data_IF_432914884746
#
_entry.id   IF_432914884746
#
_cell.length_a   1.000
_cell.length_b   1.000
_cell.length_c   1.000
_cell.angle_alpha   90.00
_cell.angle_beta   90.00
_cell.angle_gamma   90.00
#
_symmetry.space_group_name_H-M   'P 1'
#
loop_
_entity.id
_entity.type
_entity.pdbx_description
1 polymer ?
#
# COMPACT_ATOMS: atom_id res chain seq x y z
N UNK A 1 49.63 -47.84 28.82
CA UNK A 1 50.06 -47.56 30.03
C UNK A 1 49.68 -45.93 29.94
N UNK A 2 48.63 -45.59 30.98
CA UNK A 2 48.92 -44.98 32.76
C UNK A 2 49.48 -44.26 32.96
N UNK A 3 48.45 -43.74 33.20
CA UNK A 3 47.98 -43.10 35.09
C UNK A 3 49.22 -41.29 35.28
N UNK A 4 48.74 -40.69 36.13
CA UNK A 4 47.12 -40.33 36.60
C UNK A 4 46.88 -39.48 37.48
N UNK A 5 46.36 -38.04 37.14
CA UNK A 5 45.82 -37.19 38.35
C UNK A 5 44.88 -36.54 38.27
N UNK A 6 43.49 -36.83 39.37
CA UNK A 6 42.44 -36.09 39.45
C UNK A 6 42.11 -35.57 40.49
N UNK A 7 41.16 -34.16 40.49
CA UNK A 7 40.69 -33.69 41.56
C UNK A 7 38.98 -32.80 41.41
N UNK A 8 38.15 -33.82 41.77
CA UNK A 8 36.92 -33.52 41.54
C UNK A 8 36.16 -33.20 43.14
N UNK A 9 35.10 -31.83 42.62
CA UNK A 9 34.65 -31.44 44.02
C UNK A 9 33.15 -31.67 43.92
N UNK A 10 32.33 -32.12 44.51
CA UNK A 10 30.64 -32.12 43.99
C UNK A 10 29.63 -32.01 45.53
N UNK A 11 29.08 -31.45 45.40
CA UNK A 11 28.09 -30.81 46.60
C UNK A 11 27.09 -29.93 45.96
N UNK A 12 25.84 -29.94 46.03
CA UNK A 12 25.09 -30.88 46.30
C UNK A 12 23.50 -30.15 46.21
N UNK A 13 22.36 -31.08 45.90
CA UNK A 13 21.24 -30.66 45.98
C UNK A 13 19.90 -30.73 47.55
N UNK A 14 19.61 -29.26 47.41
CA UNK A 14 19.07 -29.98 48.92
C UNK A 14 17.32 -29.06 48.29
N UNK A 15 16.19 -29.98 48.74
CA UNK A 15 14.84 -28.97 48.22
C UNK A 15 13.91 -28.95 49.27
N UNK A 16 13.24 -27.73 49.94
CA UNK A 16 12.04 -27.96 50.79
C UNK A 16 11.57 -26.59 50.25
N UNK A 17 10.33 -26.40 49.86
CA UNK A 17 8.87 -27.05 50.38
C UNK A 17 8.75 -25.41 51.65
N UNK A 18 7.51 -24.99 51.28
CA UNK A 18 6.67 -24.90 50.72
C UNK A 18 5.25 -23.88 51.90
N UNK A 19 4.27 -23.20 51.31
CA UNK A 19 3.01 -22.60 52.05
C UNK A 19 2.71 -21.56 52.90
N UNK A 20 1.36 -21.08 52.87
CA UNK A 20 0.90 -20.04 53.86
C UNK A 20 1.47 -18.78 54.03
N UNK A 21 0.71 -17.61 53.62
CA UNK A 21 0.05 -16.87 54.54
C UNK A 21 -1.04 -16.55 53.74
N UNK A 22 -2.44 -16.50 54.35
CA UNK A 22 -3.63 -15.29 53.27
C UNK A 22 -4.41 -14.79 54.77
N UNK A 23 -4.55 -13.48 53.80
CA UNK A 23 -6.01 -12.48 54.36
C UNK A 23 -6.23 -12.03 53.06
N UNK A 24 -7.13 -11.09 52.45
CA UNK A 24 -8.33 -10.86 52.98
C UNK A 24 -8.63 -9.54 52.66
N UNK A 25 -9.76 -8.62 52.45
CA UNK A 25 -11.04 -8.84 52.19
C UNK A 25 -12.15 -8.88 51.34
N UNK A 26 -13.08 -9.44 51.59
CA UNK A 26 -14.27 -9.04 50.34
C UNK A 26 -15.46 -8.50 50.88
N UNK A 27 -16.44 -7.52 50.81
CA UNK A 27 -17.71 -6.68 50.79
C UNK A 27 -17.89 -5.97 49.71
N UNK A 28 -19.33 -6.38 48.84
CA UNK A 28 -20.85 -6.03 49.23
C UNK A 28 -21.02 -5.08 49.59
N UNK A 29 -21.99 -4.40 49.42
CA UNK A 29 -23.43 -4.66 48.34
C UNK A 29 -24.53 -3.43 48.15
N UNK A 30 -25.18 -3.58 47.69
CA UNK A 30 -26.31 -2.71 47.19
C UNK A 30 -26.51 -1.08 47.81
N UNK A 31 -27.13 -0.16 46.83
CA UNK A 31 -28.45 0.20 47.65
C UNK A 31 -29.54 1.26 45.80
N UNK A 32 -30.97 0.82 46.29
CA UNK A 32 -31.78 0.62 45.06
C UNK A 32 -32.30 2.18 45.84
N UNK A 33 -32.89 2.59 44.93
CA UNK A 33 -34.59 3.29 44.40
C UNK A 33 -34.77 4.68 45.26
N UNK A 34 -35.62 5.48 44.80
CA UNK A 34 -36.12 5.60 43.85
C UNK A 34 -36.38 6.87 42.99
N UNK A 35 -37.06 7.80 42.64
CA UNK A 35 -38.77 7.92 42.37
C UNK A 35 -39.53 8.56 41.15
N UNK A 36 -40.92 8.49 41.06
CA UNK A 36 -41.50 9.59 40.04
C UNK A 36 -41.22 10.47 39.72
N UNK A 37 -41.97 10.83 38.00
CA UNK A 37 -43.61 10.93 37.53
C UNK A 37 -44.09 11.73 37.97
N UNK A 38 -45.17 12.50 36.82
CA UNK A 38 -45.26 12.61 35.54
C UNK A 38 -45.01 13.85 35.18
N UNK A 39 -45.33 14.87 34.17
CA UNK A 39 -46.84 14.89 33.61
C UNK A 39 -47.01 16.12 33.06
N UNK A 40 -48.20 15.66 31.95
CA UNK A 40 -49.12 17.07 31.13
C UNK A 40 -47.86 17.77 29.80
N UNK A 41 -48.60 17.92 28.70
CA UNK A 41 -50.15 17.72 27.88
C UNK A 41 -50.09 18.16 26.44
N UNK A 42 -51.12 18.14 25.67
CA UNK A 42 -51.26 18.50 24.33
C UNK A 42 -51.82 20.16 23.93
N UNK A 43 -51.22 20.64 22.78
CA UNK A 43 -52.56 21.43 22.29
C UNK A 43 -52.14 21.13 20.78
N UNK A 44 -53.71 21.20 20.13
CA UNK A 44 -53.45 21.10 18.81
C UNK A 44 -54.22 21.84 17.53
N UNK A 45 -53.69 22.05 16.67
CA UNK A 45 -54.37 23.12 15.67
C UNK A 45 -55.30 24.20 15.59
N UNK A 46 -56.08 25.25 14.94
CA UNK A 46 -55.98 25.28 13.52
C UNK A 46 -56.10 26.78 13.21
N UNK A 47 -55.79 27.30 12.14
CA UNK A 47 -56.63 27.54 10.98
C UNK A 47 -55.89 28.55 10.06
N UNK A 48 -56.72 28.60 8.49
CA UNK A 48 -56.97 28.78 7.26
C UNK A 48 -56.06 30.60 7.47
N UNK A 49 -55.58 31.58 6.22
CA UNK A 49 -56.07 31.64 4.71
C UNK A 49 -55.59 32.17 3.64
N UNK A 50 -55.44 32.00 3.00
CA UNK A 50 -54.97 32.64 1.30
C UNK A 50 -54.41 33.91 1.06
N UNK A 51 -53.63 34.56 0.33
CA UNK A 51 -53.80 35.30 -0.87
C UNK A 51 -52.37 35.16 -1.26
N UNK A 52 -52.97 35.45 -3.36
CA UNK A 52 -51.85 36.17 -3.74
C UNK A 52 -50.86 36.31 -4.17
N UNK A 53 -49.95 35.71 -5.51
CA UNK A 53 -48.10 36.87 -5.36
C UNK A 53 -48.27 36.21 -6.88
N UNK A 54 -48.42 36.24 -8.39
CA UNK A 54 -47.70 36.13 -9.17
C UNK A 54 -46.34 36.13 -10.06
N UNK A 55 -45.40 35.57 -10.37
CA UNK A 55 -44.93 35.97 -11.18
C UNK A 55 -43.13 35.04 -11.39
N UNK A 56 -42.99 34.78 -12.79
CA UNK A 56 -41.64 34.61 -13.22
C UNK A 56 -41.66 32.83 -13.31
N UNK A 57 -41.99 32.09 -14.43
CA UNK A 57 -41.87 30.71 -14.43
C UNK A 57 -41.55 30.89 -16.04
N UNK A 58 -40.01 30.71 -16.68
CA UNK A 58 -39.94 30.55 -18.04
C UNK A 58 -38.05 30.09 -18.20
N UNK A 59 -37.38 29.55 -16.85
CA UNK A 59 -36.33 29.21 -16.70
C UNK A 59 -35.88 27.99 -16.11
N UNK A 60 -37.10 26.97 -15.96
CA UNK A 60 -36.91 25.86 -15.16
C UNK A 60 -37.46 24.14 -16.20
N UNK A 61 -37.88 24.63 -17.19
CA UNK A 61 -38.71 23.41 -18.13
C UNK A 61 -37.15 22.75 -18.72
N UNK A 62 -35.91 23.02 -19.34
CA UNK A 62 -35.23 22.80 -20.08
C UNK A 62 -34.32 21.61 -19.58
N UNK A 63 -33.58 22.36 -18.41
CA UNK A 63 -33.17 21.25 -17.48
C UNK A 63 -33.85 19.97 -16.89
N UNK A 64 -35.53 20.16 -16.77
CA UNK A 64 -36.26 19.10 -16.21
C UNK A 64 -36.06 17.75 -17.55
N UNK A 65 -36.44 18.42 -18.46
CA UNK A 65 -36.44 17.64 -19.76
C UNK A 65 -35.35 17.09 -20.53
N UNK A 66 -34.44 17.78 -20.30
CA UNK A 66 -32.87 17.23 -20.87
C UNK A 66 -32.56 15.86 -19.80
N UNK A 67 -32.80 16.28 -18.53
CA UNK A 67 -32.66 15.25 -16.95
C UNK A 67 -33.56 14.03 -17.32
N UNK A 68 -35.05 14.04 -17.53
CA UNK A 68 -35.52 12.61 -18.29
C UNK A 68 -35.59 12.15 -19.03
N UNK A 69 -34.98 13.18 -20.28
CA UNK A 69 -34.01 12.34 -21.87
C UNK A 69 -33.15 11.15 -21.42
N UNK A 70 -31.90 11.75 -21.13
CA UNK A 70 -30.74 11.11 -20.61
C UNK A 70 -31.45 9.51 -19.81
N UNK A 71 -32.25 9.88 -18.53
CA UNK A 71 -32.79 8.60 -18.08
C UNK A 71 -33.80 7.83 -18.50
N UNK A 72 -34.25 8.17 -19.91
CA UNK A 72 -34.92 7.66 -20.70
C UNK A 72 -34.34 6.34 -21.28
N UNK A 73 -33.09 6.98 -21.90
CA UNK A 73 -32.26 6.76 -23.21
C UNK A 73 -31.42 5.68 -22.40
N UNK A 74 -30.49 5.91 -21.07
CA UNK A 74 -30.37 5.06 -19.85
C UNK A 74 -31.16 4.03 -19.49
N UNK A 75 -32.22 3.88 -19.50
CA UNK A 75 -33.49 3.08 -19.31
C UNK A 75 -33.30 1.76 -20.58
N UNK A 76 -33.54 2.47 -21.42
CA UNK A 76 -34.27 1.99 -22.75
C UNK A 76 -32.63 0.99 -23.31
N UNK A 77 -31.23 1.60 -23.23
CA UNK A 77 -30.44 0.78 -23.14
C UNK A 77 -29.84 -0.22 -22.33
N UNK A 78 -30.55 -0.48 -20.79
CA UNK A 78 -30.56 -1.37 -19.62
C UNK A 78 -31.27 -2.17 -20.21
N UNK A 79 -32.52 -1.64 -21.11
CA UNK A 79 -32.98 -2.85 -21.20
C UNK A 79 -32.92 -3.40 -22.78
N UNK A 80 -32.47 -3.36 -23.22
CA UNK A 80 -32.09 -3.71 -24.75
C UNK A 80 -30.44 -4.65 -24.51
N UNK A 81 -29.67 -4.08 -23.48
CA UNK A 81 -28.55 -4.92 -23.21
C UNK A 81 -29.26 -6.28 -22.12
N UNK A 82 -30.35 -6.03 -21.34
CA UNK A 82 -30.96 -7.30 -20.58
C UNK A 82 -31.53 -7.90 -21.34
N UNK A 83 -32.34 -8.10 -22.65
CA UNK A 83 -32.64 -8.31 -23.79
C UNK A 83 -31.48 -9.14 -24.35
N UNK A 84 -30.71 -8.67 -24.77
CA UNK A 84 -29.84 -9.15 -25.80
C UNK A 84 -28.75 -10.58 -24.99
N UNK A 85 -28.80 -9.85 -24.04
CA UNK A 85 -28.23 -10.93 -22.55
C UNK A 85 -28.99 -12.23 -22.40
N UNK A 86 -30.65 -12.08 -22.11
CA UNK A 86 -31.72 -13.00 -22.03
C UNK A 86 -31.62 -13.68 -23.55
N UNK A 87 -31.06 -13.71 -24.86
CA UNK A 87 -31.51 -13.99 -25.65
C UNK A 87 -29.63 -14.80 -25.79
N UNK A 88 -28.96 -14.32 -25.86
CA UNK A 88 -27.22 -14.86 -25.49
C UNK A 88 -27.35 -16.16 -24.89
N UNK A 89 -28.06 -16.11 -23.53
CA UNK A 89 -28.34 -17.13 -22.58
C UNK A 89 -29.07 -18.10 -22.83
N UNK A 90 -30.30 -17.89 -23.81
CA UNK A 90 -30.84 -19.13 -24.48
C UNK A 90 -30.31 -19.39 -25.39
N UNK A 91 -29.59 -18.78 -26.72
CA UNK A 91 -28.72 -19.20 -27.46
C UNK A 91 -27.53 -20.37 -27.19
N UNK A 92 -27.11 -19.97 -25.96
CA UNK A 92 -25.83 -20.83 -25.23
C UNK A 92 -26.60 -22.41 -24.56
N UNK A 93 -27.79 -21.80 -24.18
CA UNK A 93 -28.27 -23.12 -23.45
C UNK A 93 -28.94 -24.03 -24.58
N UNK A 94 -29.93 -23.26 -26.00
CA UNK A 94 -29.81 -24.50 -26.88
C UNK A 94 -28.54 -25.19 -27.58
N UNK A 95 -27.64 -24.48 -27.86
CA UNK A 95 -26.32 -25.06 -28.49
C UNK A 95 -25.41 -26.25 -27.18
N UNK A 96 -25.70 -25.72 -26.03
CA UNK A 96 -25.71 -27.25 -24.79
C UNK A 96 -26.00 -28.24 -24.68
N UNK A 97 -27.34 -28.58 -25.87
CA UNK A 97 -27.64 -30.01 -26.38
C UNK A 97 -27.40 -30.40 -27.43
N UNK A 98 -26.36 -30.33 -28.07
CA UNK A 98 -25.78 -31.09 -29.41
C UNK A 98 -24.03 -31.00 -28.52
N UNK A 99 -23.94 -32.90 -28.79
CA UNK A 99 -22.45 -33.33 -28.41
C UNK A 99 -21.24 -32.54 -29.00
N UNK A 100 -20.97 -32.36 -30.19
CA UNK A 100 -20.27 -32.18 -31.45
C UNK A 100 -20.30 -30.54 -31.86
N UNK A 101 -19.03 -29.66 -31.68
CA UNK A 101 -18.35 -28.89 -32.63
C UNK A 101 -17.39 -27.80 -31.45
N UNK A 102 -16.37 -27.82 -31.84
CA UNK A 102 -15.31 -27.36 -31.02
C UNK A 102 -15.26 -26.08 -31.53
N UNK A 103 -14.80 -24.93 -30.12
CA UNK A 103 -15.33 -23.30 -30.48
C UNK A 103 -13.85 -22.73 -31.13
N UNK A 104 -12.98 -23.36 -31.91
CA UNK A 104 -12.02 -23.29 -32.03
C UNK A 104 -11.57 -22.81 -33.68
N UNK A 105 -12.71 -23.01 -34.32
CA UNK A 105 -12.55 -22.56 -36.00
C UNK A 105 -13.05 -21.31 -36.00
N UNK A 106 -14.09 -20.88 -35.56
CA UNK A 106 -14.91 -19.29 -35.48
C UNK A 106 -13.88 -17.73 -35.54
N UNK A 107 -12.97 -18.15 -35.24
CA UNK A 107 -12.27 -17.40 -34.37
C UNK A 107 -10.89 -16.86 -35.46
N UNK A 108 -11.26 -17.71 -36.40
CA UNK A 108 -9.42 -17.79 -37.26
C UNK A 108 -10.24 -16.61 -38.74
N UNK A 109 -11.52 -16.59 -38.82
CA UNK A 109 -11.79 -15.94 -40.55
C UNK A 109 -11.85 -14.61 -40.21
N UNK A 110 -11.14 -13.88 -38.91
CA UNK A 110 -11.53 -11.72 -39.09
C UNK A 110 -10.19 -11.48 -38.49
N UNK A 111 -9.08 -11.78 -39.06
CA UNK A 111 -7.90 -10.65 -38.63
C UNK A 111 -7.49 -10.80 -39.79
N UNK A 112 -7.39 -9.33 -40.33
CA UNK A 112 -6.70 -8.39 -41.71
C UNK A 112 -5.95 -7.15 -40.93
N UNK A 113 -4.96 -7.23 -41.09
CA UNK A 113 -3.71 -5.64 -40.75
C UNK A 113 -4.54 -4.79 -39.97
N UNK A 114 -3.21 -4.85 -38.72
CA UNK A 114 -2.64 -3.78 -38.26
C UNK A 114 -1.58 -4.03 -37.48
N UNK A 115 -0.26 -3.64 -37.57
CA UNK A 115 0.79 -3.98 -36.92
C UNK A 115 0.54 -3.48 -35.67
N UNK A 116 -0.08 -3.29 -34.41
CA UNK A 116 -0.31 -2.93 -33.54
C UNK A 116 0.31 -3.39 -32.44
N UNK A 117 0.95 -3.28 -31.71
CA UNK A 117 1.23 -4.07 -30.22
C UNK A 117 0.04 -4.04 -29.60
N UNK A 118 -0.56 -5.36 -28.99
CA UNK A 118 -1.49 -5.62 -28.21
C UNK A 118 -1.89 -4.68 -26.97
N UNK A 119 -2.71 -3.87 -26.57
CA UNK A 119 -3.56 -3.31 -25.30
C UNK A 119 -3.05 -4.33 -24.44
N UNK A 120 -3.26 -3.39 -23.19
CA UNK A 120 -2.69 -4.69 -21.90
C UNK A 120 -3.65 -5.17 -21.50
N UNK A 121 -3.76 -6.37 -21.02
CA UNK A 121 -4.19 -7.13 -20.81
C UNK A 121 -5.66 -7.00 -19.74
N UNK A 122 -5.73 -6.02 -19.45
CA UNK A 122 -6.97 -4.76 -18.49
C UNK A 122 -7.68 -3.75 -19.51
N UNK A 123 -7.43 -4.24 -21.01
CA UNK A 123 -8.50 -3.48 -22.04
C UNK A 123 -9.59 -3.94 -22.52
N UNK A 124 -9.36 -5.43 -22.73
CA UNK A 124 -10.61 -5.89 -23.83
C UNK A 124 -11.44 -5.94 -22.72
N UNK A 125 -12.52 -5.92 -23.57
CA UNK A 125 -14.10 -6.09 -23.26
C UNK A 125 -14.74 -7.28 -22.36
N UNK A 126 -14.73 -7.12 -21.37
CA UNK A 126 -15.87 -8.04 -20.35
C UNK A 126 -15.94 -7.88 -19.59
N UNK A 127 -16.97 -7.82 -18.99
CA UNK A 127 -17.35 -8.03 -17.45
C UNK A 127 -17.55 -9.02 -16.71
N UNK A 128 -16.75 -9.89 -16.74
CA UNK A 128 -16.41 -11.46 -16.43
C UNK A 128 -15.67 -11.43 -15.17
N UNK A 129 -16.61 -11.30 -13.71
CA UNK A 129 -15.56 -11.54 -12.73
C UNK A 129 -14.20 -12.32 -12.86
N UNK A 130 -12.81 -12.04 -12.39
CA UNK A 130 -11.88 -12.19 -11.60
C UNK A 130 -11.84 -13.98 -10.84
N UNK A 131 -12.10 -14.61 -11.38
CA UNK A 131 -12.20 -16.22 -10.36
C UNK A 131 -10.98 -16.33 -9.91
N UNK A 132 -10.63 -16.54 -8.69
CA UNK A 132 -9.14 -16.95 -8.28
C UNK A 132 -9.09 -18.18 -9.12
N UNK A 133 -7.84 -18.83 -9.11
CA UNK A 133 -7.09 -19.95 -9.81
C UNK A 133 -6.19 -20.30 -9.14
N UNK A 134 -5.75 -21.76 -8.83
CA UNK A 134 -4.17 -22.48 -8.26
C UNK A 134 -3.61 -22.48 -9.10
N UNK A 135 -2.56 -21.68 -8.67
CA UNK A 135 -1.05 -21.96 -9.53
C UNK A 135 -0.77 -23.35 -10.35
N UNK A 136 -0.98 -23.42 -11.46
CA UNK A 136 -0.71 -24.81 -11.90
C UNK A 136 0.74 -25.26 -12.72
N UNK A 137 1.28 -23.81 -13.21
CA UNK A 137 2.43 -23.99 -14.34
C UNK A 137 3.45 -23.46 -13.10
N UNK A 138 5.01 -24.09 -13.57
CA UNK A 138 6.07 -23.96 -12.78
C UNK A 138 6.47 -22.06 -12.18
N UNK A 139 6.43 -21.24 -13.28
CA UNK A 139 6.59 -20.18 -12.72
C UNK A 139 5.54 -19.40 -12.21
N UNK A 140 4.44 -19.77 -12.15
CA UNK A 140 3.26 -19.25 -11.12
C UNK A 140 3.24 -20.01 -9.80
N UNK A 141 3.55 -20.97 -9.50
CA UNK A 141 4.26 -21.92 -8.09
C UNK A 141 5.73 -21.32 -7.70
N UNK A 142 6.52 -21.05 -8.70
CA UNK A 142 7.77 -20.38 -8.15
C UNK A 142 7.31 -18.64 -7.37
N UNK A 143 6.76 -18.10 -8.28
CA UNK A 143 6.05 -16.86 -7.85
C UNK A 143 5.01 -16.73 -6.55
N UNK A 144 4.17 -18.04 -6.48
CA UNK A 144 3.71 -17.97 -5.26
C UNK A 144 4.75 -17.93 -3.89
N UNK A 145 5.43 -19.40 -4.54
CA UNK A 145 6.75 -19.82 -3.01
C UNK A 145 7.39 -18.55 -2.69
N UNK A 146 8.08 -17.32 -3.60
CA UNK A 146 8.80 -15.96 -3.38
C UNK A 146 7.75 -15.36 -2.70
N UNK A 147 5.88 -14.80 -3.07
CA UNK A 147 5.02 -13.72 -2.34
C UNK A 147 4.99 -14.66 -0.97
N UNK A 148 4.59 -15.81 -0.27
CA UNK A 148 4.71 -16.51 0.75
C UNK A 148 5.96 -16.66 1.23
N UNK A 149 7.22 -16.46 0.63
CA UNK A 149 8.38 -15.98 1.14
C UNK A 149 8.40 -14.58 2.11
N UNK A 150 8.29 -13.54 1.29
CA UNK A 150 8.06 -12.15 1.55
C UNK A 150 7.14 -12.02 2.54
N UNK A 151 6.13 -12.21 2.09
CA UNK A 151 4.36 -12.17 3.41
C UNK A 151 4.91 -12.01 5.01
N UNK A 152 6.26 -12.98 5.24
CA UNK A 152 6.55 -13.29 6.50
C UNK A 152 7.33 -11.97 7.10
N UNK A 153 7.70 -11.14 6.14
CA UNK A 153 8.71 -9.87 6.50
C UNK A 153 8.12 -9.01 7.54
N UNK A 154 6.60 -8.72 7.89
CA UNK A 154 5.97 -7.88 8.27
C UNK A 154 5.72 -8.67 9.46
N UNK A 155 5.83 -10.40 9.56
CA UNK A 155 4.84 -11.20 10.56
C UNK A 155 6.31 -11.15 11.49
N UNK A 156 7.63 -10.99 11.22
CA UNK A 156 8.81 -10.55 12.35
C UNK A 156 8.94 -9.29 12.83
N UNK A 157 8.31 -8.00 12.28
CA UNK A 157 8.03 -6.85 13.02
C UNK A 157 6.59 -6.97 14.18
N UNK A 158 6.25 -8.10 14.08
CA UNK A 158 5.16 -8.43 15.26
C UNK A 158 5.52 -9.04 16.87
N UNK A 159 7.07 -9.07 16.56
CA UNK A 159 7.62 -9.74 17.91
C UNK A 159 7.77 -8.75 19.17
N UNK A 160 7.18 -8.46 20.04
CA UNK A 160 7.11 -7.72 21.05
C UNK A 160 8.81 -6.93 21.76
N UNK A 161 9.27 -7.93 21.89
CA UNK A 161 10.89 -7.53 22.43
C UNK A 161 11.43 -6.77 21.14
N UNK A 162 11.53 -7.10 20.16
CA UNK A 162 11.89 -6.30 18.93
C UNK A 162 11.48 -4.48 18.97
N UNK A 163 10.32 -4.95 19.20
CA UNK A 163 9.37 -3.57 18.94
C UNK A 163 10.03 -2.72 20.66
N UNK A 164 9.71 -2.88 21.60
CA UNK A 164 10.45 -2.81 22.80
C UNK A 164 12.10 -2.17 22.61
N UNK A 165 12.77 -3.29 22.30
CA UNK A 165 14.20 -2.33 21.61
C UNK A 165 14.38 -1.24 20.63
N UNK A 166 13.30 -1.56 19.54
CA UNK A 166 13.10 -0.47 18.38
C UNK A 166 12.58 0.78 18.86
N UNK A 167 11.66 1.05 20.36
CA UNK A 167 11.57 2.19 21.24
C UNK A 167 12.38 3.16 21.59
N UNK A 168 13.20 1.74 22.52
CA UNK A 168 14.78 2.14 23.45
C UNK A 168 15.65 3.05 21.89
N UNK A 169 15.73 2.76 20.51
CA UNK A 169 16.44 3.33 19.94
C UNK A 169 16.31 4.39 19.12
N UNK A 170 14.91 5.01 18.97
CA UNK A 170 14.75 6.30 18.91
C UNK A 170 14.32 7.49 19.56
N UNK A 171 14.65 8.36 19.33
CA UNK A 171 15.24 9.81 20.32
C UNK A 171 13.08 9.81 20.31
N UNK A 172 12.36 9.06 21.14
CA UNK A 172 10.90 9.60 20.96
C UNK A 172 10.46 11.03 21.42
N UNK A 173 11.04 11.37 22.50
CA UNK A 173 10.76 12.72 22.68
C UNK A 173 10.70 14.08 21.51
N UNK A 174 11.68 13.42 21.10
CA UNK A 174 12.30 14.61 19.52
C UNK A 174 11.42 14.31 18.44
N UNK A 175 10.76 13.33 18.35
CA UNK A 175 9.27 12.54 17.62
C UNK A 175 8.34 13.06 17.70
N UNK A 176 8.15 12.95 18.84
CA UNK A 176 6.53 13.34 19.25
C UNK A 176 6.69 15.16 19.51
N UNK A 177 7.53 15.97 19.58
CA UNK A 177 7.81 17.15 20.06
C UNK A 177 7.76 17.87 18.40
N UNK A 178 8.58 17.47 17.00
CA UNK A 178 8.71 17.62 16.23
C UNK A 178 6.79 17.31 15.48
N UNK A 179 6.54 16.52 15.81
CA UNK A 179 5.30 15.74 15.01
C UNK A 179 3.92 16.61 15.81
N UNK A 180 4.14 17.31 17.44
CA UNK A 180 3.14 18.38 17.41
C UNK A 180 3.13 19.50 17.01
N UNK A 181 4.37 20.04 16.44
CA UNK A 181 4.65 21.28 16.04
C UNK A 181 4.03 21.34 14.48
N UNK A 182 4.10 19.79 13.65
CA UNK A 182 3.69 19.95 12.31
C UNK A 182 2.36 19.99 12.39
N UNK A 183 1.87 19.02 13.69
CA UNK A 183 0.30 19.00 13.89
C UNK A 183 -0.61 20.11 13.89
N UNK A 184 -0.02 21.51 14.67
CA UNK A 184 -0.65 22.16 14.94
C UNK A 184 -0.15 23.19 14.10
N UNK A 185 0.78 23.23 13.04
CA UNK A 185 0.91 23.75 11.89
C UNK A 185 -0.29 23.56 10.97
N UNK A 186 -0.46 22.46 10.37
CA UNK A 186 -1.77 22.10 9.84
C UNK A 186 -3.11 22.01 10.29
N UNK A 187 -3.31 22.06 11.53
CA UNK A 187 -4.55 22.78 12.20
C UNK A 187 -4.72 24.48 12.28
N UNK A 188 -3.96 25.12 12.03
CA UNK A 188 -3.63 26.43 12.12
C UNK A 188 -4.61 26.57 10.73
N UNK A 189 -3.38 26.33 9.75
CA UNK A 189 -3.48 26.29 7.79
C UNK A 189 -5.41 25.73 7.78
N UNK A 190 -5.91 24.96 8.35
CA UNK A 190 -6.90 24.43 8.28
C UNK A 190 -8.06 25.17 8.56
N UNK A 191 -7.86 26.31 10.08
CA UNK A 191 -8.73 26.78 10.30
C UNK A 191 -8.70 28.01 9.48
N UNK A 192 -7.33 28.31 8.79
CA UNK A 192 -7.20 29.24 7.88
C UNK A 192 -7.89 29.32 6.69
N UNK A 193 -8.13 28.18 5.95
CA UNK A 193 -8.62 27.84 4.63
C UNK A 193 -10.62 27.62 4.61
N UNK A 194 -10.82 28.19 5.73
CA UNK A 194 -12.38 27.90 5.99
C UNK A 194 -13.47 26.98 6.45
N UNK A 195 -14.64 27.02 6.70
CA UNK A 195 -15.57 26.03 7.50
C UNK A 195 -15.47 24.63 6.44
N UNK A 196 -14.93 23.65 7.24
CA UNK A 196 -15.96 22.18 6.67
C UNK A 196 -14.17 21.63 6.10
N UNK A 197 -13.24 22.40 5.78
CA UNK A 197 -11.74 21.83 5.71
C UNK A 197 -10.85 21.37 6.93
N UNK A 198 -10.48 19.78 7.29
CA UNK A 198 -10.00 19.45 8.42
C UNK A 198 -8.20 19.21 7.72
N UNK A 199 -7.42 19.24 8.95
CA UNK A 199 -5.68 19.25 8.96
C UNK A 199 -5.79 18.20 7.73
N UNK A 200 -4.44 18.44 6.34
CA UNK A 200 -4.22 18.29 5.52
C UNK A 200 -3.46 16.58 6.27
N UNK A 201 -3.33 16.38 7.68
CA UNK A 201 -2.84 14.76 7.97
C UNK A 201 -3.07 14.97 9.66
N UNK A 202 -3.17 13.53 10.22
CA UNK A 202 -3.49 13.73 11.79
C UNK A 202 -2.06 13.57 12.65
N UNK A 203 -2.54 14.15 14.05
CA UNK A 203 -0.56 13.65 14.55
C UNK A 203 -0.27 12.77 14.09
N UNK A 204 -0.89 11.22 14.33
CA UNK A 204 0.23 9.96 14.23
C UNK A 204 0.38 9.77 12.64
N UNK A 205 0.11 10.53 11.50
CA UNK A 205 0.55 10.91 10.19
C UNK A 205 1.78 12.09 10.50
N UNK A 206 2.00 12.79 11.14
CA UNK A 206 3.23 14.05 11.78
C UNK A 206 3.94 12.62 12.72
N UNK A 207 3.89 12.07 13.14
CA UNK A 207 5.01 11.15 13.84
C UNK A 207 5.43 10.40 12.82
N UNK A 208 4.82 9.83 11.97
CA UNK A 208 5.13 8.72 11.06
C UNK A 208 6.54 9.58 10.18
N UNK A 209 5.89 10.89 9.60
CA UNK A 209 6.59 11.81 9.05
C UNK A 209 8.35 12.35 9.96
N UNK A 210 8.09 12.42 11.12
CA UNK A 210 9.02 13.10 11.90
C UNK A 210 10.24 11.65 12.10
N UNK A 211 9.27 10.88 12.14
CA UNK A 211 10.38 9.24 12.25
C UNK A 211 11.35 9.11 10.63
N UNK A 212 10.22 9.47 9.57
CA UNK A 212 10.92 9.30 8.38
C UNK A 212 12.33 10.22 8.02
N UNK A 213 11.74 11.39 8.61
CA UNK A 213 13.05 12.37 8.18
C UNK A 213 14.73 11.73 9.42
N UNK A 214 14.06 11.52 10.56
CA UNK A 214 15.17 11.15 11.50
C UNK A 214 15.80 9.61 11.25
N UNK A 215 14.92 9.20 10.41
CA UNK A 215 15.39 7.89 10.08
C UNK A 215 16.66 8.26 8.90
N UNK A 216 16.13 8.71 8.11
CA UNK A 216 16.71 9.23 6.46
C UNK A 216 17.90 10.10 6.84
N UNK A 217 17.79 10.97 7.74
CA UNK A 217 18.49 11.70 8.05
C UNK A 217 19.97 11.57 9.05
N UNK A 218 19.43 10.72 10.06
CA UNK A 218 20.01 10.21 11.18
C UNK A 218 20.55 9.29 11.59
N UNK A 219 19.70 8.01 11.45
CA UNK A 219 19.55 6.87 12.32
C UNK A 219 20.60 5.36 10.90
N UNK A 220 19.67 5.88 9.86
CA UNK A 220 20.42 4.70 8.50
C UNK A 220 21.20 4.94 7.48
N UNK A 221 22.11 4.76 7.41
CA UNK A 221 23.38 4.84 6.23
C UNK A 221 23.08 4.38 4.99
N UNK A 222 23.33 4.62 3.91
CA UNK A 222 23.26 4.28 2.88
C UNK A 222 24.65 3.42 2.13
N UNK A 223 24.64 2.38 1.78
CA UNK A 223 26.31 1.80 1.47
C UNK A 223 25.98 1.42 0.08
N UNK A 224 26.34 2.23 -1.22
CA UNK A 224 26.84 1.88 -2.44
C UNK A 224 28.06 0.57 -2.51
N UNK A 225 29.23 0.83 -1.89
CA UNK A 225 30.07 -0.08 -1.28
C UNK A 225 30.63 0.47 0.35
N UNK A 226 31.42 -0.35 0.99
CA UNK A 226 31.61 -0.31 1.90
C UNK A 226 33.00 0.46 2.41
N UNK A 227 32.93 1.34 3.25
CA UNK A 227 34.52 1.69 2.98
C UNK A 227 35.72 1.15 3.42
N UNK A 228 36.67 1.16 3.49
CA UNK A 228 38.08 0.35 3.99
C UNK A 228 38.14 0.46 5.49
N UNK A 229 38.09 -0.72 6.29
CA UNK A 229 37.79 -0.53 7.91
C UNK A 229 39.27 -0.33 8.53
N UNK A 230 40.63 -0.49 7.43
CA UNK A 230 41.66 0.09 8.31
C UNK A 230 42.22 1.38 8.13
N UNK A 231 41.78 1.78 6.63
CA UNK A 231 42.21 3.06 5.96
C UNK A 231 41.20 3.95 5.60
N UNK A 232 39.90 3.75 5.79
CA UNK A 232 38.75 4.34 5.30
C UNK A 232 38.81 4.65 3.77
N UNK A 233 39.71 4.21 2.83
CA UNK A 233 39.30 4.34 1.37
C UNK A 233 38.38 3.65 0.75
N UNK A 234 38.09 4.09 -0.50
CA UNK A 234 37.08 3.77 -1.51
C UNK A 234 37.20 1.97 -1.42
N UNK A 235 36.71 1.25 -1.72
CA UNK A 235 36.14 0.42 -2.38
C UNK A 235 35.93 -0.32 -3.26
N UNK A 236 36.52 -1.46 -4.39
CA UNK A 236 35.83 -1.90 -5.29
C UNK A 236 35.20 -3.57 -5.37
N UNK A 237 34.00 -3.90 -6.15
CA UNK A 237 33.89 -4.90 -5.44
C UNK A 237 34.23 -5.95 -6.19
N UNK A 238 34.72 -7.15 -5.54
CA UNK A 238 35.45 -8.28 -5.67
C UNK A 238 34.48 -9.52 -6.16
N UNK A 239 33.39 -9.65 -5.70
CA UNK A 239 33.00 -10.76 -5.88
C UNK A 239 31.35 -10.92 -4.82
N UNK A 240 31.50 -12.26 -4.27
CA UNK A 240 30.60 -12.73 -3.50
C UNK A 240 31.59 -13.63 -2.43
N UNK A 241 31.08 -13.85 -0.98
CA UNK A 241 31.83 -14.72 0.05
C UNK A 241 30.49 -15.37 0.15
N UNK A 242 30.74 -16.51 1.07
CA UNK A 242 30.30 -17.59 1.74
C UNK A 242 30.02 -16.84 3.04
N UNK A 243 28.46 -16.98 3.60
CA UNK A 243 28.38 -16.22 4.97
C UNK A 243 29.19 -17.01 5.74
N UNK A 244 29.68 -16.46 6.85
CA UNK A 244 30.73 -16.97 8.09
C UNK A 244 29.46 -17.70 9.14
N UNK A 245 29.48 -18.34 9.88
CA UNK A 245 28.50 -19.08 10.65
C UNK A 245 27.45 -17.97 11.53
N UNK A 246 28.61 -16.99 12.08
CA UNK A 246 28.01 -15.73 12.76
C UNK A 246 27.33 -14.51 11.96
N UNK A 247 27.50 -14.39 10.69
CA UNK A 247 26.59 -13.82 9.82
C UNK A 247 25.44 -14.40 9.36
N UNK A 248 25.68 -16.21 8.93
CA UNK A 248 24.27 -16.51 8.82
C UNK A 248 23.29 -17.11 10.16
N UNK A 249 23.95 -17.39 11.37
CA UNK A 249 23.09 -17.03 12.54
C UNK A 249 22.25 -15.22 12.59
N UNK A 250 22.97 -14.25 12.24
CA UNK A 250 22.47 -12.95 11.88
C UNK A 250 21.59 -12.87 10.85
N UNK A 251 21.00 -13.97 10.17
CA UNK A 251 20.24 -14.09 9.11
C UNK A 251 21.05 -13.96 7.50
N UNK A 252 22.24 -13.30 7.48
CA UNK A 252 22.83 -12.63 6.26
C UNK A 252 23.04 -14.14 5.30
N UNK A 253 22.06 -14.09 4.25
CA UNK A 253 22.18 -15.37 2.81
C UNK A 253 23.46 -15.39 1.74
N UNK A 254 23.57 -13.83 1.80
CA UNK A 254 24.56 -13.38 0.59
C UNK A 254 25.78 -12.09 1.65
N UNK A 255 26.93 -12.36 1.22
CA UNK A 255 28.07 -11.32 1.64
C UNK A 255 28.51 -10.79 0.16
N UNK A 256 28.25 -9.79 -0.08
CA UNK A 256 29.14 -9.07 -1.37
C UNK A 256 30.69 -8.93 -0.19
N UNK A 257 31.50 -9.12 -1.60
CA UNK A 257 33.11 -9.49 -1.06
C UNK A 257 33.38 -7.47 -1.89
N UNK A 258 34.59 -6.62 -1.51
CA UNK A 258 35.07 -5.94 -1.58
C UNK A 258 36.39 -5.52 -1.30
N UNK A 259 37.30 -5.03 -1.83
CA UNK A 259 38.86 -4.65 -2.13
C UNK A 259 39.05 -3.70 -1.95
N UNK A 260 39.90 -3.01 -0.95
CA UNK A 260 40.15 -1.91 -0.77
C UNK A 260 41.47 -1.32 -1.92
N UNK A 261 41.01 -0.24 -2.28
CA UNK A 261 41.99 0.24 -3.46
C UNK A 261 43.52 0.88 -3.29
N UNK A 262 43.44 1.44 -1.97
CA UNK A 262 45.00 1.82 -1.78
C UNK A 262 45.63 0.67 -0.71
N UNK A 263 44.83 -0.20 0.39
CA UNK A 263 45.77 -1.13 1.00
C UNK A 263 45.23 -2.32 0.76
N UNK A 264 44.60 -3.05 -0.33
CA UNK A 264 44.50 -3.97 -1.04
C UNK A 264 43.45 -5.18 0.70
N UNK A 265 43.40 -4.35 1.72
CA UNK A 265 42.60 -5.09 2.82
C UNK A 265 41.03 -5.64 2.00
N UNK A 266 40.48 -6.63 2.57
CA UNK A 266 38.92 -7.21 2.05
C UNK A 266 38.11 -6.64 2.80
N UNK A 267 36.81 -6.36 2.41
CA UNK A 267 35.80 -5.78 3.39
C UNK A 267 34.66 -6.52 3.05
N UNK A 268 34.03 -7.39 4.05
CA UNK A 268 32.50 -7.98 3.85
C UNK A 268 31.48 -6.93 3.71
N UNK A 269 30.77 -7.37 3.31
CA UNK A 269 29.44 -6.43 3.29
C UNK A 269 28.08 -7.50 3.48
N UNK A 270 27.75 -8.62 4.59
CA UNK A 270 26.70 -9.33 4.66
C UNK A 270 25.04 -8.69 4.53
N UNK A 271 24.51 -9.08 3.81
CA UNK A 271 22.80 -8.49 3.48
C UNK A 271 22.18 -9.22 4.33
N UNK A 272 21.64 -8.50 5.53
CA UNK A 272 21.44 -8.99 6.82
C UNK A 272 19.74 -8.97 6.51
N UNK A 273 18.53 -9.77 7.07
CA UNK A 273 17.08 -9.61 6.74
C UNK A 273 16.35 -9.53 8.10
N UNK A 274 16.96 -10.07 9.34
CA UNK A 274 16.89 -9.57 10.57
C UNK A 274 16.59 -7.85 10.90
N UNK A 275 15.24 -7.21 11.29
CA UNK A 275 15.31 -5.85 11.69
C UNK A 275 16.12 -5.83 13.16
N UNK A 276 16.45 -6.63 14.03
CA UNK A 276 17.04 -6.20 14.83
C UNK A 276 18.81 -6.19 14.81
N UNK A 277 19.22 -7.03 13.45
CA UNK A 277 20.38 -6.81 13.38
C UNK A 277 21.12 -5.51 12.36
N UNK A 278 19.91 -5.00 12.11
CA UNK A 278 19.44 -3.91 10.95
C UNK A 278 19.93 -2.47 12.02
N UNK A 279 19.16 -2.28 13.30
CA UNK A 279 18.87 -1.71 14.41
C UNK A 279 20.49 -1.60 15.17
N UNK A 280 21.31 -2.23 15.02
CA UNK A 280 22.49 -2.14 15.51
C UNK A 280 23.20 -1.52 14.01
N UNK A 281 23.20 -2.54 12.77
CA UNK A 281 24.39 -1.83 11.98
C UNK A 281 24.30 -0.88 11.27
N UNK A 282 23.01 -0.50 11.21
CA UNK A 282 22.30 1.13 10.99
C UNK A 282 23.11 1.34 9.55
N UNK A 283 23.04 0.31 8.58
CA UNK A 283 23.18 0.86 6.98
C UNK A 283 22.75 -0.77 6.10
N UNK A 284 22.54 -0.15 5.03
CA UNK A 284 22.17 -0.99 3.86
C UNK A 284 21.93 -0.13 2.73
N UNK A 285 21.11 -1.53 1.92
CA UNK A 285 20.39 -0.10 0.40
C UNK A 285 18.81 -0.35 0.39
N UNK A 286 18.09 -0.21 -0.15
CA UNK A 286 16.71 0.09 0.23
C UNK A 286 16.04 -1.29 0.72
N UNK A 287 16.73 -2.36 0.53
CA UNK A 287 16.18 -3.80 1.25
C UNK A 287 16.14 -3.52 2.52
N UNK A 288 17.17 -3.31 2.96
CA UNK A 288 17.45 -2.84 4.27
C UNK A 288 16.78 -2.11 5.08
N UNK A 289 16.81 -0.70 4.21
CA UNK A 289 15.97 0.81 4.57
C UNK A 289 14.45 0.49 5.09
N UNK A 290 13.88 -0.43 3.47
CA UNK A 290 12.46 -0.82 4.13
C UNK A 290 12.16 -1.18 4.90
N UNK A 291 13.28 -2.66 5.67
CA UNK A 291 12.66 -4.18 6.47
C UNK A 291 13.00 -2.96 8.05
N UNK A 292 14.11 -2.46 7.75
CA UNK A 292 14.54 -1.45 9.19
C UNK A 292 13.55 -0.35 9.72
N UNK A 293 13.44 0.30 8.40
CA UNK A 293 12.04 1.43 8.80
C UNK A 293 10.57 0.82 8.73
N UNK A 294 10.27 -0.05 7.94
CA UNK A 294 8.95 -0.64 8.23
C UNK A 294 9.12 -1.10 9.72
N UNK A 295 9.73 -2.09 10.46
CA UNK A 295 9.45 -2.33 11.66
C UNK A 295 9.93 -1.59 12.52
N UNK A 296 10.25 0.14 12.33
CA UNK A 296 10.26 1.03 13.55
C UNK A 296 9.23 1.97 13.46
N UNK A 297 8.12 1.85 12.04
CA UNK A 297 6.94 2.24 12.33
C UNK A 297 6.10 1.34 12.52
N UNK A 298 6.01 -0.05 12.68
CA UNK A 298 5.76 -0.98 13.25
C UNK A 298 5.78 -0.73 15.07
N UNK A 299 6.93 -0.34 15.35
CA UNK A 299 6.87 -0.04 16.98
C UNK A 299 6.46 1.21 17.50
N UNK A 300 6.41 2.46 16.70
CA UNK A 300 5.61 3.54 17.10
C UNK A 300 3.86 3.76 16.79
N UNK A 301 4.10 2.36 16.55
CA UNK A 301 1.85 1.73 16.33
C UNK A 301 1.42 2.17 15.12
N UNK A 302 2.04 2.42 13.80
CA UNK A 302 1.48 2.57 12.30
C UNK A 302 1.30 0.90 12.33
N UNK A 303 0.08 0.74 11.84
CA UNK A 303 -0.10 -0.02 10.64
C UNK A 303 0.59 0.35 9.77
N UNK A 304 1.74 -0.93 9.25
CA UNK A 304 2.29 -0.38 7.80
C UNK A 304 2.42 -2.24 7.12
N UNK A 305 2.84 -1.49 5.78
CA UNK A 305 3.31 -2.87 5.01
C UNK A 305 4.49 -2.78 4.54
N UNK A 306 5.17 -3.81 4.06
CA UNK A 306 6.55 -3.91 3.24
C UNK A 306 5.74 -4.26 2.04
N UNK A 307 6.32 -3.09 0.92
CA UNK A 307 5.77 -3.24 -0.42
C UNK A 307 7.11 -3.51 -1.30
N UNK A 308 6.53 -4.57 -2.36
CA UNK A 308 7.71 -5.43 -2.97
C UNK A 308 7.62 -4.87 -4.33
N UNK A 309 8.08 -4.23 -5.43
CA UNK A 309 8.56 -4.42 -6.43
C UNK A 309 9.26 -4.95 -7.38
N UNK A 310 8.54 -5.52 -8.87
CA UNK A 310 9.09 -6.69 -9.90
C UNK A 310 10.60 -6.16 -10.25
N UNK A 311 10.92 -4.76 -10.51
CA UNK A 311 12.03 -4.20 -11.09
C UNK A 311 12.62 -3.63 -9.72
N UNK A 312 13.04 -4.81 -8.92
CA UNK A 312 14.18 -4.70 -8.07
C UNK A 312 14.29 -3.56 -7.07
N UNK A 313 12.74 -2.73 -6.86
CA UNK A 313 12.88 -1.93 -5.92
C UNK A 313 11.80 -2.26 -4.45
N UNK A 314 11.85 -1.67 -3.34
CA UNK A 314 11.34 -2.21 -2.13
C UNK A 314 10.41 -1.07 -1.21
N UNK A 315 9.64 -0.86 -0.86
CA UNK A 315 9.42 0.42 0.41
C UNK A 315 8.40 0.03 1.11
N UNK A 316 7.82 1.30 1.75
CA UNK A 316 6.84 0.93 2.86
C UNK A 316 5.20 1.82 2.18
N UNK A 317 4.08 1.17 3.23
CA UNK A 317 3.03 1.97 3.53
C UNK A 317 2.39 2.05 4.94
N UNK A 318 1.86 3.26 5.29
CA UNK A 318 1.41 3.26 6.18
C UNK A 318 0.14 3.48 6.62
N UNK A 319 -0.69 3.02 6.99
CA UNK A 319 -2.20 3.40 7.42
C UNK A 319 -3.03 4.35 8.09
N UNK A 320 -3.11 5.85 7.15
CA UNK A 320 -3.52 6.93 7.90
C UNK A 320 -5.06 7.13 8.29
N UNK A 321 -4.97 6.40 9.56
CA UNK A 321 -6.13 6.90 10.27
C UNK A 321 -6.85 7.95 9.93
N UNK A 322 -6.22 9.24 9.32
CA UNK A 322 -7.38 10.60 9.59
C UNK A 322 -7.32 10.52 7.79
N UNK A 323 -6.73 10.26 7.11
CA UNK A 323 -7.40 10.12 5.58
C UNK A 323 -8.08 8.44 5.18
N UNK A 324 -8.43 7.77 6.08
CA UNK A 324 -8.80 6.12 6.44
C UNK A 324 -8.31 5.82 4.76
N UNK A 325 -7.09 5.57 4.71
CA UNK A 325 -6.29 4.86 3.46
C UNK A 325 -4.57 4.23 4.11
N UNK A 326 -4.20 3.57 3.16
CA UNK A 326 -2.40 3.72 2.61
C UNK A 326 -2.14 4.46 2.72
N UNK A 327 -0.83 5.16 2.60
CA UNK A 327 0.33 6.15 2.60
C UNK A 327 1.22 5.52 2.40
N UNK A 328 1.78 5.92 0.76
CA UNK A 328 3.11 5.82 0.43
C UNK A 328 4.31 5.97 1.22
N UNK A 329 5.21 5.38 1.66
CA UNK A 329 6.84 5.91 2.16
C UNK A 329 7.60 4.93 1.87
N UNK A 330 8.64 6.17 0.90
CA UNK A 330 10.06 5.76 0.97
C UNK A 330 11.02 6.11 1.91
N UNK A 331 11.86 5.08 2.40
CA UNK A 331 13.07 5.61 3.31
C UNK A 331 14.32 5.99 3.22
N UNK A 332 14.28 5.99 1.82
CA UNK A 332 15.80 5.96 1.06
C UNK A 332 15.27 7.41 0.53
N UNK A 333 14.17 7.67 0.19
CA UNK A 333 13.97 9.05 -0.86
C UNK A 333 13.38 10.17 0.38
N UNK A 334 13.30 10.01 1.49
CA UNK A 334 11.88 10.68 2.38
C UNK A 334 11.17 10.70 1.78
N UNK A 335 10.47 10.21 1.35
CA UNK A 335 9.26 10.64 0.21
C UNK A 335 7.92 10.32 0.72
N UNK A 336 7.40 11.03 1.82
CA UNK A 336 5.80 10.83 2.17
C UNK A 336 4.88 10.67 1.36
N UNK A 337 3.63 10.44 0.85
CA UNK A 337 2.49 10.16 -0.06
C UNK A 337 3.09 10.37 -1.37
N UNK A 338 4.19 10.11 -2.06
CA UNK A 338 4.64 10.39 -3.73
C UNK A 338 4.54 9.29 -4.46
N UNK A 339 3.47 8.44 -4.46
CA UNK A 339 3.49 6.89 -5.24
C UNK A 339 3.74 7.28 -6.64
N UNK A 340 3.67 8.01 -7.23
CA UNK A 340 4.06 8.72 -8.53
C UNK A 340 5.64 8.69 -8.62
N UNK A 341 7.01 8.80 -7.58
CA UNK A 341 7.96 9.38 -7.74
C UNK A 341 8.64 7.91 -8.94
N UNK A 342 8.19 6.64 -8.74
CA UNK A 342 9.03 6.06 -9.51
C UNK A 342 8.79 5.99 -10.53
N UNK A 343 7.23 6.09 -11.22
CA UNK A 343 6.95 6.17 -12.70
C UNK A 343 7.23 7.65 -12.85
N UNK A 344 6.63 8.30 -12.73
CA UNK A 344 6.94 10.03 -13.05
C UNK A 344 7.75 10.93 -12.74
N UNK A 345 8.64 10.63 -11.61
CA UNK A 345 9.85 10.96 -11.19
C UNK A 345 11.03 10.53 -11.36
N UNK A 346 10.95 8.88 -11.78
CA UNK A 346 12.06 8.34 -12.44
C UNK A 346 12.33 7.76 -13.54
N UNK A 347 10.81 7.87 -14.24
CA UNK A 347 10.85 7.33 -15.51
C UNK A 347 10.46 5.85 -15.13
N UNK A 348 9.82 5.01 -14.44
CA UNK A 348 10.50 3.46 -14.65
C UNK A 348 9.09 3.21 -14.90
N UNK A 349 8.99 2.30 -15.79
CA UNK A 349 7.92 1.17 -15.88
C UNK A 349 8.23 0.31 -14.97
N UNK A 350 7.04 -0.40 -14.53
CA UNK A 350 6.94 -0.93 -13.08
C UNK A 350 5.63 -2.09 -13.61
N UNK A 351 5.91 -3.76 -12.87
CA UNK A 351 4.92 -4.85 -13.78
C UNK A 351 4.03 -4.75 -12.38
N UNK A 352 4.81 -5.31 -11.37
CA UNK A 352 3.86 -5.71 -9.90
C UNK A 352 4.33 -4.99 -8.90
N UNK A 353 3.28 -4.09 -7.83
CA UNK A 353 3.66 -3.53 -6.81
C UNK A 353 2.81 -4.56 -5.66
N UNK A 354 3.34 -5.34 -4.88
CA UNK A 354 2.88 -6.33 -3.81
C UNK A 354 2.99 -5.61 -2.54
N UNK A 355 1.67 -5.36 -1.71
CA UNK A 355 2.14 -4.93 -0.43
C UNK A 355 1.55 -6.30 0.38
N UNK A 356 2.20 -6.51 1.50
CA UNK A 356 1.73 -7.66 2.66
C UNK A 356 2.42 -6.87 3.87
N UNK A 357 1.34 -7.34 5.01
CA UNK A 357 1.47 -6.84 6.83
C UNK A 357 0.81 -7.70 7.53
N UNK A 358 0.55 -7.72 8.64
CA UNK A 358 0.29 -8.60 9.36
C UNK A 358 -1.18 -9.08 9.36
N UNK A 359 -1.69 -8.10 8.06
CA UNK A 359 -3.57 -8.13 8.23
C UNK A 359 -3.65 -9.04 6.51
N UNK A 360 -2.43 -9.62 6.41
CA UNK A 360 -1.79 -10.65 4.74
C UNK A 360 -1.67 -10.17 3.64
N UNK A 361 -1.92 -9.61 2.42
CA UNK A 361 -1.42 -9.03 1.47
C UNK A 361 -3.07 -8.46 -0.17
N UNK A 362 -2.01 -7.46 -0.72
CA UNK A 362 -2.98 -6.70 -1.69
C UNK A 362 -1.71 -6.41 -2.69
N UNK A 363 -2.66 -6.53 -3.62
CA UNK A 363 -1.73 -5.70 -5.31
C UNK A 363 -1.97 -4.12 -4.86
N UNK A 364 -1.22 -3.69 -4.88
CA UNK A 364 -1.63 -2.39 -4.78
C UNK A 364 -0.69 -1.60 -6.47
N UNK A 365 -0.65 -2.03 -7.48
CA UNK A 365 0.06 -1.60 -8.46
C UNK A 365 -0.39 -0.43 -9.03
N UNK A 366 -2.16 -0.08 -9.09
CA UNK A 366 -2.77 0.35 -9.39
C UNK A 366 -2.92 1.76 -8.61
N UNK A 367 -1.93 2.25 -7.29
CA UNK A 367 -1.33 3.27 -6.67
C UNK A 367 -0.59 3.52 -7.23
N UNK A 368 0.56 2.97 -8.07
CA UNK A 368 2.01 3.35 -8.49
C UNK A 368 2.02 3.57 -9.82
N UNK A 369 0.99 2.32 -10.58
CA UNK A 369 0.86 2.50 -12.15
C UNK A 369 -0.18 3.22 -12.55
N UNK A 370 -0.24 4.14 -12.93
CA UNK A 370 -1.74 5.10 -13.21
C UNK A 370 -1.95 5.26 -14.94
N UNK A 371 -0.80 5.61 -15.13
CA UNK A 371 -1.01 5.44 -16.69
C UNK A 371 -0.23 4.38 -17.74
N UNK A 372 -1.01 3.37 -18.71
CA UNK A 372 -0.32 2.67 -19.46
C UNK A 372 1.28 2.66 -20.06
N UNK A 373 1.98 3.91 -20.11
CA UNK A 373 2.94 4.11 -20.42
C UNK A 373 4.16 3.69 -19.70
N UNK A 374 4.03 3.47 -18.17
CA UNK A 374 4.57 3.01 -17.12
C UNK A 374 4.21 1.37 -16.54
N UNK A 375 3.36 0.70 -17.67
CA UNK A 375 2.66 -0.70 -17.77
C UNK A 375 3.74 -1.84 -18.21
N UNK A 376 4.72 -2.05 -17.42
CA UNK A 376 5.44 -3.21 -18.02
C UNK A 376 4.82 -4.49 -17.55
N UNK A 377 5.20 -5.52 -18.50
CA UNK A 377 4.69 -7.09 -18.59
C UNK A 377 4.45 -7.71 -17.75
N UNK A 378 3.17 -7.94 -17.10
CA UNK A 378 2.85 -8.86 -15.89
C UNK A 378 2.81 -10.40 -16.46
N UNK A 379 3.96 -11.00 -16.37
CA UNK A 379 4.17 -12.38 -16.96
C UNK A 379 4.27 -13.50 -16.15
N UNK A 380 4.47 -13.11 -14.83
CA UNK A 380 5.13 -13.86 -13.53
C UNK A 380 4.30 -15.18 -13.47
N UNK A 381 2.36 -14.38 -13.26
CA UNK A 381 1.66 -15.51 -13.18
C UNK A 381 0.48 -15.11 -14.19
N UNK A 382 -0.66 -15.37 -14.31
CA UNK A 382 -2.06 -14.93 -14.62
C UNK A 382 -2.58 -14.63 -13.99
N UNK A 383 -3.68 -13.14 -13.78
CA UNK A 383 -4.48 -12.51 -12.81
C UNK A 383 -5.13 -13.07 -11.92
N UNK A 384 -6.15 -14.59 -12.17
CA UNK A 384 -6.72 -15.62 -11.85
C UNK A 384 -5.83 -16.02 -10.51
N UNK A 385 -4.40 -16.48 -10.57
CA UNK A 385 -3.12 -16.90 -9.88
C UNK A 385 -2.60 -15.96 -9.18
N UNK A 386 -2.72 -14.81 -8.80
CA UNK A 386 -2.10 -13.73 -8.33
C UNK A 386 -3.19 -13.56 -7.35
N UNK A 387 -4.57 -13.15 -7.78
CA UNK A 387 -5.59 -13.12 -7.24
C UNK A 387 -5.45 -14.41 -5.90
N UNK A 388 -5.45 -15.63 -6.29
CA UNK A 388 -5.54 -16.84 -5.44
C UNK A 388 -4.31 -16.45 -4.45
N UNK A 389 -3.36 -16.22 -5.11
CA UNK A 389 -2.27 -15.89 -4.14
C UNK A 389 -2.30 -15.31 -2.83
N UNK A 390 -2.98 -14.26 -3.34
CA UNK A 390 -3.77 -13.06 -2.55
C UNK A 390 -4.39 -13.54 -1.65
N UNK A 391 -5.31 -14.09 -2.08
CA UNK A 391 -6.63 -14.82 -0.97
C UNK A 391 -5.83 -15.34 0.31
N UNK A 392 -5.15 -16.58 -0.03
CA UNK A 392 -4.41 -17.74 0.54
C UNK A 392 -3.50 -16.50 1.73
N UNK A 393 -2.64 -15.81 1.03
CA UNK A 393 -2.05 -14.87 2.30
C UNK A 393 -2.85 -14.38 2.61
N UNK A 394 -3.98 -13.56 2.23
CA UNK A 394 -4.99 -13.08 3.66
C UNK A 394 -5.28 -14.30 4.36
N UNK A 395 -6.14 -14.92 3.76
CA UNK A 395 -6.44 -16.47 4.61
C UNK A 395 -5.39 -17.25 5.82
N UNK A 396 -4.38 -16.83 5.40
CA UNK A 396 -3.21 -17.57 6.29
C UNK A 396 -3.29 -16.52 7.63
N UNK A 397 -2.89 -15.39 7.38
CA UNK A 397 -2.86 -14.16 8.38
C UNK A 397 -4.13 -14.13 9.02
N UNK A 398 -4.89 -14.00 8.70
CA UNK A 398 -6.26 -14.02 8.96
C UNK A 398 -7.00 -14.77 10.19
N UNK A 399 -5.78 -16.19 9.66
CA UNK A 399 -6.61 -17.92 10.78
C UNK A 399 -7.23 -17.38 12.04
N UNK A 400 -6.46 -16.60 13.09
CA UNK A 400 -6.72 -16.13 14.57
C UNK A 400 -7.88 -14.92 14.60
N UNK A 401 -7.67 -14.13 13.57
CA UNK A 401 -8.35 -13.09 13.90
C UNK A 401 -9.99 -12.88 14.09
N UNK A 402 -10.76 -12.27 14.81
CA UNK A 402 -12.09 -12.58 15.60
C UNK A 402 -12.93 -11.87 14.53
N UNK A 403 -14.39 -12.49 13.88
CA UNK A 403 -15.21 -12.34 12.73
C UNK A 403 -15.37 -10.60 13.05
N UNK A 404 -15.32 -9.84 13.68
CA UNK A 404 -15.42 -8.41 13.36
C UNK A 404 -14.18 -7.57 12.84
N UNK A 405 -13.18 -8.28 13.43
CA UNK A 405 -11.97 -8.09 12.65
C UNK A 405 -11.58 -8.13 11.11
N UNK A 406 -12.08 -9.60 11.14
CA UNK A 406 -12.24 -9.82 9.38
C UNK A 406 -12.97 -8.92 8.71
N UNK A 407 -14.11 -8.77 9.19
CA UNK A 407 -15.45 -7.83 8.40
C UNK A 407 -14.60 -6.33 8.92
N UNK A 408 -14.17 -5.73 9.32
CA UNK A 408 -13.83 -4.16 9.35
C UNK A 408 -12.48 -4.44 8.30
N UNK A 409 -11.32 -5.53 8.63
CA UNK A 409 -10.49 -5.00 7.14
C UNK A 409 -10.90 -6.05 6.01
N UNK A 410 -11.94 -6.45 5.73
CA UNK A 410 -12.33 -6.66 4.34
C UNK A 410 -13.56 -5.28 3.51
N UNK A 411 -13.73 -4.51 4.62
CA UNK A 411 -14.46 -3.07 4.26
C UNK A 411 -13.42 -2.08 4.30
N UNK A 412 -12.28 -2.39 4.67
CA UNK A 412 -11.09 -1.45 4.16
C UNK A 412 -10.67 -1.58 2.91
N UNK A 413 -10.29 -3.16 3.10
CA UNK A 413 -9.67 -3.75 1.33
C UNK A 413 -10.67 -3.41 1.02
N UNK A 414 -12.36 -3.21 0.23
CA UNK A 414 -13.21 -2.85 -0.08
C UNK A 414 -13.37 -1.76 -0.55
N UNK A 415 -12.56 -0.41 0.44
CA UNK A 415 -12.34 1.05 0.39
C UNK A 415 -11.13 1.30 -0.52
N UNK A 416 -9.97 0.29 -0.12
CA UNK A 416 -8.70 0.50 -1.17
C UNK A 416 -8.72 0.09 -2.57
N UNK A 417 -9.85 -0.65 -2.79
CA UNK A 417 -9.87 -1.65 -4.42
C UNK A 417 -10.89 -0.74 -5.00
N UNK A 418 -11.75 0.81 -4.11
CA UNK A 418 -12.44 1.66 -5.18
C UNK A 418 -11.35 2.63 -5.22
N UNK A 419 -10.35 3.06 -4.65
CA UNK A 419 -9.62 3.95 -4.58
C UNK A 419 -8.41 3.66 -5.84
N UNK A 420 -8.09 2.37 -5.87
CA UNK A 420 -7.11 1.76 -6.77
C UNK A 420 -8.00 2.06 -7.82
N UNK A 421 -8.79 1.63 -8.39
CA UNK A 421 -9.99 1.65 -9.72
C UNK A 421 -10.21 3.46 -10.13
N UNK A 422 -9.92 3.86 -8.83
CA UNK A 422 -10.51 5.65 -9.07
C UNK A 422 -9.38 6.41 -9.62
N UNK A 423 -8.08 6.03 -9.43
CA UNK A 423 -6.58 6.18 -9.78
C UNK A 423 -6.84 5.59 -11.55
N UNK A 424 -7.19 4.72 -11.86
CA UNK A 424 -6.96 3.94 -13.38
C UNK A 424 -8.57 4.93 -13.95
N UNK A 425 -9.15 4.70 -13.63
CA UNK A 425 -10.53 5.68 -14.23
C UNK A 425 -10.35 7.03 -14.38
N UNK A 426 -9.54 7.54 -13.73
CA UNK A 426 -8.99 9.49 -13.52
C UNK A 426 -7.96 9.27 -14.74
N UNK A 427 -7.14 8.63 -14.89
CA UNK A 427 -6.24 8.66 -15.81
C UNK A 427 -6.94 8.32 -17.54
N UNK A 428 -7.64 7.59 -17.52
CA UNK A 428 -8.45 7.10 -18.38
C UNK A 428 -9.10 8.56 -19.01
N UNK A 429 -10.31 8.78 -17.76
CA UNK A 429 -11.23 10.30 -18.22
C UNK A 429 -10.00 11.28 -18.87
N UNK A 430 -8.87 11.83 -18.37
CA UNK A 430 -7.77 12.65 -18.62
C UNK A 430 -7.40 12.70 -20.21
N UNK A 431 -6.99 11.22 -19.77
CA UNK A 431 -6.78 10.74 -21.78
C UNK A 431 -7.79 11.50 -22.57
N UNK A 432 -8.46 10.49 -22.18
CA UNK A 432 -9.93 11.09 -23.06
C UNK A 432 -10.31 12.23 -23.30
N UNK A 433 -10.42 13.21 -22.64
CA UNK A 433 -10.49 14.53 -22.35
C UNK A 433 -9.40 15.50 -23.12
N UNK A 434 -8.09 14.69 -22.87
CA UNK A 434 -6.99 15.52 -23.97
C UNK A 434 -6.90 14.57 -25.77
N UNK A 435 -8.12 14.17 -26.07
CA UNK A 435 -8.03 13.81 -27.58
C UNK A 435 -8.91 14.72 -28.28
N UNK A 436 -8.58 15.64 -29.16
CA UNK A 436 -9.05 16.30 -29.97
C UNK A 436 -9.50 14.82 -31.72
N UNK A 437 -10.26 16.28 -31.95
CA UNK A 437 -11.37 15.22 -33.48
C UNK A 437 -10.79 16.39 -34.18
N UNK A 438 -9.81 16.04 -35.68
CA UNK A 438 -10.18 17.34 -37.02
C UNK A 438 -10.77 16.18 -37.98
N UNK A 439 -11.44 16.85 -38.85
CA UNK A 439 -11.49 16.53 -40.28
C UNK A 439 -11.15 16.96 -41.44
N UNK A 440 -10.22 15.71 -41.59
CA UNK A 440 -9.18 15.92 -42.87
C UNK A 440 -9.86 16.72 -44.50
N UNK A 441 -9.08 17.31 -45.00
CA UNK A 441 -10.07 17.22 -46.40
C UNK A 441 -10.29 16.31 -47.17
N UNK A 442 -9.88 15.31 -47.12
CA UNK A 442 -10.34 14.23 -47.51
C UNK A 442 -11.49 13.66 -46.82
N UNK A 443 -12.60 14.11 -46.02
CA UNK A 443 -13.32 13.03 -45.21
C UNK A 443 -12.96 12.71 -44.25
N UNK A 444 -11.61 12.28 -43.87
CA UNK A 444 -11.11 10.85 -43.07
C UNK A 444 -11.08 12.11 -41.93
N UNK A 445 -11.46 11.11 -40.63
CA UNK A 445 -11.60 12.23 -39.30
C UNK A 445 -9.88 11.48 -38.23
N UNK A 446 -9.38 12.82 -38.02
CA UNK A 446 -7.94 12.43 -37.47
C UNK A 446 -8.39 12.85 -35.88
N UNK A 447 -8.09 11.59 -35.20
CA UNK A 447 -7.56 11.82 -33.59
C UNK A 447 -6.80 12.72 -33.34
N UNK A 448 -6.30 13.48 -32.32
CA UNK A 448 -5.00 14.21 -32.03
C UNK A 448 -4.64 14.17 -30.60
N UNK A 449 -3.98 13.72 -30.04
CA UNK A 449 -3.61 14.05 -28.32
C UNK A 449 -3.09 15.69 -28.13
N UNK A 450 -4.42 16.59 -27.87
CA UNK A 450 -4.11 17.99 -27.38
C UNK A 450 -2.59 17.88 -26.50
N UNK A 451 -1.80 18.94 -27.21
CA UNK A 451 -0.60 19.29 -26.46
C UNK A 451 -0.85 19.89 -24.42
N UNK A 452 -0.09 18.68 -24.11
CA UNK A 452 -0.39 19.01 -22.30
C UNK A 452 0.65 20.05 -22.27
N UNK A 453 -0.77 20.61 -21.73
CA UNK A 453 -0.13 22.23 -21.15
C UNK A 453 0.33 21.36 -19.62
N UNK A 454 1.63 21.63 -19.80
CA UNK A 454 2.34 21.19 -18.57
C UNK A 454 1.99 21.93 -17.63
N UNK A 455 1.30 21.02 -15.93
CA UNK A 455 1.05 21.41 -15.50
C UNK A 455 2.34 22.00 -14.25
N UNK A 456 3.59 22.02 -14.65
CA UNK A 456 4.68 22.24 -14.11
C UNK A 456 4.52 23.44 -13.11
N UNK A 457 3.84 24.49 -13.57
CA UNK A 457 4.01 25.85 -12.66
C UNK A 457 3.56 25.90 -11.82
N UNK A 458 2.40 24.90 -11.40
CA UNK A 458 1.45 25.33 -10.31
C UNK A 458 2.07 24.17 -9.07
N UNK A 459 2.96 23.08 -9.66
CA UNK A 459 3.57 22.56 -8.43
C UNK A 459 5.62 22.81 -8.38
N UNK A 460 5.46 23.37 -9.42
CA UNK A 460 7.36 23.79 -9.33
C UNK A 460 7.37 24.99 -7.90
N UNK A 461 6.11 26.00 -7.82
CA UNK A 461 6.36 26.73 -6.94
C UNK A 461 6.91 26.66 -5.35
N UNK A 462 6.01 25.25 -4.81
CA UNK A 462 6.32 24.43 -3.88
C UNK A 462 7.89 24.58 -3.44
N UNK A 463 8.24 23.47 -4.67
CA UNK A 463 9.57 23.43 -4.41
C UNK A 463 11.01 24.47 -4.51
N UNK A 464 10.72 25.96 -4.90
CA UNK A 464 11.57 27.20 -4.94
C UNK A 464 11.52 27.73 -3.87
N UNK A 465 10.15 27.74 -3.32
CA UNK A 465 10.24 28.36 -2.17
C UNK A 465 10.53 27.47 -0.36
N UNK A 466 10.65 26.37 -0.43
CA UNK A 466 12.33 25.80 0.38
C UNK A 466 13.37 25.84 0.29
N UNK A 467 13.81 26.28 -1.08
CA UNK A 467 15.54 25.75 -1.09
C UNK A 467 15.80 27.46 -1.32
N UNK A 468 15.07 28.06 -1.38
CA UNK A 468 15.51 29.64 -0.81
C UNK A 468 15.28 29.73 0.95
N UNK A 469 15.36 29.01 1.37
CA UNK A 469 15.49 29.19 2.95
C UNK A 469 16.73 28.56 3.75
N UNK A 470 17.83 27.66 2.75
CA UNK A 470 18.77 26.85 3.15
C UNK A 470 19.96 28.06 2.17
N UNK A 471 20.09 28.61 1.67
CA UNK A 471 21.09 29.63 1.33
C UNK A 471 21.87 30.67 1.98
N UNK A 472 20.99 31.44 2.97
CA UNK A 472 21.44 32.12 3.76
C UNK A 472 22.00 31.83 5.36
N UNK A 473 22.52 31.05 5.65
CA UNK A 473 22.75 30.07 6.84
C UNK A 473 24.64 29.67 6.46
N UNK A 474 25.30 29.99 5.93
CA UNK A 474 26.76 29.89 6.07
C UNK A 474 27.92 31.23 5.94
#
# INVERSE_FOLDING_TARGET
MAQSASSSTSFEATSASQEHLSRGISILENHQSVDNVPDTSDYSATVQTLSSGQASLTHNQEARTQTTYAGTLTTQFRAILSQKRIQTLQDIKAHISDPHIELSEFLVQNSNYSDDPPPPAYSTIRNIPLVPMQPVHAKGIRFRSMLLHISTIPMQWENPGLLDEALQSVPLEHIYHEAEEESQILQAEAGSLGTGKGPAWGYQDCVARALLRWFRRSFFTWVNNPSCSRCHSPTAAEGQAVPDPDEMARSARNVELYRCIACNNYERFPRYSDPFVLMQTRRGRVGEYANCFGMLCRAIGCRVRFVWNAEDNVWTEVYSMHRKRWVHLDSCEEAWDKPRLYTDGWGKQLSYCIAFSADGAADVTRRYIRSAKYAARRDRCSEPELLHIMDEIRALHHQKLSKEDRMRLEGEHMREQRELRAFVIRELVTDICSLSVEEMADGSIRVIKGAEKSKEAEESDWLTSETSKHSSSL
#
